data_IF_728965306762
#
_entry.id   IF_728965306762
#
_cell.length_a   1.000
_cell.length_b   1.000
_cell.length_c   1.000
_cell.angle_alpha   90.00
_cell.angle_beta   90.00
_cell.angle_gamma   90.00
#
_symmetry.space_group_name_H-M   'P 1'
#
loop_
_entity.id
_entity.type
_entity.pdbx_description
1 polymer ?
#
# COMPACT_ATOMS: atom_id res chain seq x y z
N UNK A 1 -0.37 -24.60 11.71
CA UNK A 1 0.86 -23.73 10.84
C UNK A 1 0.51 -24.88 9.81
N UNK A 2 0.35 -24.63 8.54
CA UNK A 2 0.87 -25.59 7.21
C UNK A 2 1.86 -24.31 6.81
N UNK A 3 3.41 -25.34 6.31
CA UNK A 3 4.28 -24.92 6.00
C UNK A 3 3.97 -25.15 4.10
N UNK A 4 3.70 -24.43 3.47
CA UNK A 4 3.72 -24.37 2.14
C UNK A 4 4.70 -24.08 1.43
N UNK A 5 5.51 -25.21 1.10
CA UNK A 5 6.73 -24.59 0.00
C UNK A 5 5.76 -24.08 -1.32
N UNK A 6 6.38 -22.96 -1.89
CA UNK A 6 6.19 -22.66 -3.57
C UNK A 6 6.94 -23.62 -4.31
N UNK A 7 6.09 -24.62 -5.21
CA UNK A 7 7.11 -25.61 -5.94
C UNK A 7 7.76 -24.93 -7.07
N UNK A 8 7.19 -24.06 -7.26
CA UNK A 8 7.65 -23.59 -8.66
C UNK A 8 8.54 -22.34 -8.74
N UNK A 9 8.81 -21.61 -7.78
CA UNK A 9 9.73 -20.71 -8.16
C UNK A 9 9.73 -19.53 -9.19
N UNK A 10 8.80 -19.59 -9.65
CA UNK A 10 8.68 -18.95 -10.69
C UNK A 10 7.11 -17.46 -10.86
N UNK A 11 6.65 -17.83 -9.93
CA UNK A 11 4.84 -16.88 -9.89
C UNK A 11 4.22 -17.09 -8.58
N UNK A 12 3.54 -16.57 -8.12
CA UNK A 12 2.93 -16.87 -6.97
C UNK A 12 1.77 -17.55 -7.42
N UNK A 13 1.42 -18.33 -6.75
CA UNK A 13 0.90 -19.60 -6.48
C UNK A 13 -0.94 -19.20 -6.02
N UNK A 14 -1.97 -19.57 -6.63
CA UNK A 14 -3.24 -19.00 -6.79
C UNK A 14 -3.70 -18.93 -5.35
N UNK A 15 -2.93 -19.63 -4.26
CA UNK A 15 -2.90 -19.90 -2.84
C UNK A 15 -2.36 -18.74 -2.29
N UNK A 16 -1.18 -18.54 -2.81
CA UNK A 16 -0.50 -17.57 -2.08
C UNK A 16 -1.01 -15.47 -3.02
N UNK A 17 -2.00 -15.90 -3.91
CA UNK A 17 -2.88 -14.59 -4.28
C UNK A 17 -4.04 -14.45 -3.92
N UNK A 18 -4.32 -15.69 -2.90
CA UNK A 18 -5.82 -15.67 -2.37
C UNK A 18 -5.56 -15.26 -0.65
N UNK A 19 -4.51 -15.66 -0.25
CA UNK A 19 -3.52 -14.87 1.51
C UNK A 19 -3.57 -13.79 1.27
N UNK A 20 -2.86 -13.08 -0.17
CA UNK A 20 -2.53 -11.83 -0.40
C UNK A 20 -3.93 -10.37 -0.50
N UNK A 21 -4.83 -10.95 -1.17
CA UNK A 21 -6.53 -10.51 -1.00
C UNK A 21 -6.83 -10.31 0.58
N UNK A 22 -6.86 -11.38 1.37
CA UNK A 22 -7.65 -11.73 2.00
C UNK A 22 -6.42 -10.68 3.03
N UNK A 23 -5.37 -11.03 3.47
CA UNK A 23 -4.53 -9.58 4.16
C UNK A 23 -4.90 -8.57 4.06
N UNK A 24 -4.95 -8.24 2.87
CA UNK A 24 -5.34 -6.45 1.88
C UNK A 24 -6.41 -5.95 2.72
N UNK A 25 -7.62 -7.06 2.33
CA UNK A 25 -9.12 -6.70 2.95
C UNK A 25 -8.51 -6.98 4.40
N UNK A 26 -7.96 -7.49 5.47
CA UNK A 26 -8.03 -7.68 7.09
C UNK A 26 -7.41 -6.41 7.45
N UNK A 27 -6.87 -5.73 6.96
CA UNK A 27 -5.80 -4.54 7.13
C UNK A 27 -6.56 -3.24 6.93
N UNK A 28 -7.71 -3.32 5.45
CA UNK A 28 -8.49 -2.13 5.18
C UNK A 28 -9.95 -2.38 6.35
N UNK A 29 -10.04 -3.73 6.52
CA UNK A 29 -11.52 -3.17 7.35
C UNK A 29 -10.50 -2.77 9.30
N UNK A 30 -9.28 -3.22 9.52
CA UNK A 30 -9.08 -2.27 10.74
C UNK A 30 -8.66 -1.05 10.66
N UNK A 31 -8.50 -0.50 9.49
CA UNK A 31 -8.64 1.01 8.96
C UNK A 31 -10.13 1.14 9.36
N UNK A 32 -10.89 0.81 8.70
CA UNK A 32 -12.19 1.39 8.83
C UNK A 32 -12.75 1.42 10.09
N UNK A 33 -11.96 0.10 11.54
CA UNK A 33 -13.01 0.28 13.22
C UNK A 33 -12.17 1.26 13.59
N UNK A 34 -10.46 1.68 13.10
CA UNK A 34 -10.04 2.44 13.97
C UNK A 34 -10.17 3.87 13.48
N UNK A 35 -10.50 3.78 12.07
CA UNK A 35 -11.00 5.36 11.30
C UNK A 35 -11.92 5.70 11.64
N UNK A 36 -13.45 4.90 11.29
CA UNK A 36 -14.82 5.54 11.43
C UNK A 36 -15.52 5.57 12.79
N UNK A 37 -14.39 5.03 14.13
CA UNK A 37 -14.67 4.72 15.25
C UNK A 37 -14.33 6.51 16.06
N UNK A 38 -13.96 7.09 15.48
CA UNK A 38 -13.46 9.23 15.89
C UNK A 38 -13.96 9.61 15.19
N UNK A 39 -14.61 10.94 15.56
CA UNK A 39 -15.11 12.23 14.87
C UNK A 39 -12.95 12.64 14.81
N UNK A 40 -11.95 12.27 14.97
CA UNK A 40 -10.83 12.99 14.94
C UNK A 40 -10.34 12.39 13.99
N UNK A 41 -9.49 13.13 12.91
CA UNK A 41 -8.51 13.08 11.94
C UNK A 41 -7.69 11.62 12.60
N UNK A 42 -7.50 10.78 12.04
CA UNK A 42 -6.34 9.81 12.59
C UNK A 42 -5.08 10.54 12.15
N UNK A 43 -4.60 10.17 13.51
CA UNK A 43 -2.94 10.75 13.66
C UNK A 43 -1.98 9.79 12.77
N UNK A 44 -1.96 8.54 12.40
CA UNK A 44 -1.61 7.49 11.30
C UNK A 44 -1.87 7.24 10.47
N UNK A 45 -1.34 6.80 9.41
CA UNK A 45 -1.39 5.89 8.23
C UNK A 45 -1.50 4.68 8.30
N UNK A 46 -2.19 3.75 7.67
CA UNK A 46 -1.89 2.75 7.12
C UNK A 46 -0.86 1.98 6.45
N UNK A 47 0.26 1.60 6.41
CA UNK A 47 1.47 1.39 5.51
C UNK A 47 0.80 0.11 5.03
N UNK A 48 0.47 0.22 3.93
CA UNK A 48 -0.26 -0.14 2.59
C UNK A 48 0.68 -0.04 1.45
N UNK A 49 1.92 -1.10 1.70
CA UNK A 49 2.95 -0.74 0.83
C UNK A 49 3.08 -2.16 0.10
N UNK A 50 3.22 -2.68 -1.22
CA UNK A 50 3.47 -3.97 -1.52
C UNK A 50 4.67 -4.64 -0.83
N UNK A 51 5.51 -3.95 -0.45
CA UNK A 51 6.11 -4.48 0.40
C UNK A 51 5.90 -5.50 1.64
N UNK A 52 4.80 -4.70 2.10
CA UNK A 52 4.29 -5.40 3.23
C UNK A 52 3.46 -6.50 3.53
N UNK A 53 2.82 -6.83 2.10
CA UNK A 53 2.22 -7.96 1.74
C UNK A 53 2.99 -9.08 0.81
N UNK A 54 4.17 -8.95 0.87
CA UNK A 54 5.00 -9.48 0.16
C UNK A 54 5.55 -10.59 1.16
N UNK A 55 6.23 -9.53 2.57
CA UNK A 55 7.06 -10.52 3.48
C UNK A 55 5.80 -11.38 4.51
N UNK A 56 6.04 -12.81 4.24
CA UNK A 56 5.67 -13.60 5.47
C UNK A 56 5.04 -15.10 4.72
N UNK A 57 4.11 -14.51 3.45
CA UNK A 57 3.45 -15.03 2.70
C UNK A 57 4.51 -16.05 1.82
N UNK A 58 5.36 -15.45 0.80
CA UNK A 58 6.94 -16.02 0.17
C UNK A 58 7.79 -16.05 1.03
N UNK A 59 8.60 -16.78 1.29
CA UNK A 59 10.29 -16.37 1.43
C UNK A 59 11.27 -15.90 0.82
N UNK A 60 10.76 -14.94 -0.18
CA UNK A 60 11.58 -14.43 -0.52
C UNK A 60 11.35 -12.85 -0.71
N UNK A 61 12.08 -11.84 -0.30
CA UNK A 61 12.19 -10.81 -0.21
C UNK A 61 11.13 -10.07 -1.75
N UNK A 62 11.00 -9.26 -1.29
CA UNK A 62 10.09 -8.63 -2.35
C UNK A 62 10.82 -8.17 -3.82
N UNK A 63 12.25 -7.52 -3.32
CA UNK A 63 13.23 -7.45 -4.80
C UNK A 63 13.79 -8.90 -5.29
N UNK A 64 13.41 -10.02 -4.76
CA UNK A 64 13.64 -11.26 -5.89
C UNK A 64 12.35 -11.25 -5.89
N UNK A 65 11.08 -10.77 -6.43
CA UNK A 65 9.58 -11.23 -6.91
C UNK A 65 10.04 -10.73 -7.96
N UNK A 66 9.06 -11.58 -9.31
CA UNK A 66 8.95 -11.08 -10.51
C UNK A 66 8.66 -9.48 -10.68
N UNK A 67 8.50 -8.81 -12.06
CA UNK A 67 8.19 -7.80 -12.27
C UNK A 67 6.60 -7.62 -11.96
N UNK A 68 5.82 -9.31 -12.33
CA UNK A 68 4.48 -9.39 -13.18
C UNK A 68 3.85 -9.92 -11.47
N UNK A 69 4.89 -10.22 -10.26
CA UNK A 69 4.78 -10.73 -9.05
C UNK A 69 4.14 -8.78 -8.21
N UNK A 70 5.17 -8.74 -8.61
CA UNK A 70 5.04 -6.94 -8.00
C UNK A 70 3.77 -6.49 -8.44
N UNK A 71 3.93 -6.75 -9.88
CA UNK A 71 2.80 -5.84 -9.83
C UNK A 71 1.48 -6.26 -10.09
N UNK A 72 1.11 -7.43 -9.77
CA UNK A 72 -0.04 -8.81 -9.09
C UNK A 72 -0.78 -8.29 -7.51
N UNK A 73 0.26 -7.78 -6.35
CA UNK A 73 0.20 -7.12 -5.78
C UNK A 73 0.30 -6.10 -5.66
N UNK A 74 0.70 -5.01 -5.95
CA UNK A 74 0.24 -3.72 -6.31
C UNK A 74 -1.33 -3.61 -6.76
N UNK A 75 -1.53 -4.34 -8.09
CA UNK A 75 -3.26 -4.39 -7.97
C UNK A 75 -4.26 -4.99 -7.37
N UNK A 76 -3.94 -5.73 -6.62
CA UNK A 76 -4.49 -5.91 -5.75
C UNK A 76 -4.60 -4.98 -4.96
N UNK A 77 -4.33 -4.29 -4.07
CA UNK A 77 -3.97 -3.28 -3.22
C UNK A 77 -5.27 -2.27 -4.07
N UNK A 78 -4.84 -1.57 -5.13
CA UNK A 78 -5.47 -0.79 -5.73
C UNK A 78 -7.21 -1.08 -5.90
N UNK A 79 -7.09 -2.15 -5.96
CA UNK A 79 -8.24 -3.00 -6.11
C UNK A 79 -9.17 -2.93 -5.24
N UNK A 80 -8.68 -3.28 -3.67
CA UNK A 80 -8.92 -3.25 -2.13
C UNK A 80 -9.54 -1.90 -1.63
N UNK A 81 -8.62 -0.65 -2.22
CA UNK A 81 -9.33 0.51 -2.15
C UNK A 81 -10.23 0.80 -3.26
N UNK A 82 -10.32 -0.15 -4.31
CA UNK A 82 -11.19 0.70 -5.61
C UNK A 82 -10.45 2.18 -6.40
N UNK A 83 -8.97 1.94 -5.70
CA UNK A 83 -8.76 2.81 -7.00
C UNK A 83 -8.01 2.48 -8.46
N UNK A 84 -8.49 2.99 -9.13
CA UNK A 84 -8.16 2.86 -10.71
C UNK A 84 -6.89 4.36 -11.10
N UNK A 85 -5.58 3.28 -11.65
CA UNK A 85 -4.68 4.96 -11.73
C UNK A 85 -5.07 5.86 -13.49
N UNK A 86 -5.53 4.84 -14.07
CA UNK A 86 -6.28 5.60 -15.29
C UNK A 86 -7.47 6.26 -15.41
N UNK A 87 -8.42 6.27 -14.28
CA UNK A 87 -9.37 7.63 -14.02
C UNK A 87 -9.37 8.54 -12.72
N UNK A 88 -7.43 8.06 -11.55
CA UNK A 88 -7.51 8.82 -10.73
C UNK A 88 -7.64 10.19 -10.86
N UNK A 89 -8.31 10.85 -9.59
CA UNK A 89 -8.67 12.09 -9.55
C UNK A 89 -7.43 12.74 -8.30
N UNK A 90 -6.06 13.45 -8.82
CA UNK A 90 -5.31 14.42 -7.70
C UNK A 90 -6.09 15.24 -6.91
N UNK A 91 -5.97 14.73 -5.56
CA UNK A 91 -7.11 15.63 -4.34
C UNK A 91 -6.05 16.93 -3.93
N UNK A 92 -4.58 16.63 -4.00
CA UNK A 92 -3.39 16.96 -3.70
C UNK A 92 -2.30 16.71 -4.23
N UNK A 93 -1.00 17.71 -3.61
CA UNK A 93 0.62 17.02 -3.88
C UNK A 93 0.84 17.89 -2.74
N UNK A 94 1.77 17.00 -2.24
CA UNK A 94 2.90 17.67 -1.04
C UNK A 94 3.96 17.15 -1.21
N UNK A 95 4.95 17.98 -0.28
CA UNK A 95 6.54 17.20 -0.35
C UNK A 95 6.51 17.15 1.07
N UNK A 96 7.18 15.61 1.54
CA UNK A 96 8.16 15.12 2.39
C UNK A 96 9.03 15.23 2.86
N UNK A 97 9.75 16.03 3.68
CA UNK A 97 11.10 15.72 4.03
C UNK A 97 11.28 14.67 5.34
N UNK A 98 12.06 13.66 4.52
CA UNK A 98 11.95 12.57 5.88
C UNK A 98 13.08 12.64 6.80
N UNK A 99 13.11 12.71 8.38
CA UNK A 99 14.28 12.91 8.79
C UNK A 99 15.75 12.64 8.76
N UNK A 100 16.50 13.73 8.76
CA UNK A 100 17.96 12.98 8.82
C UNK A 100 18.65 11.99 9.17
N UNK A 101 18.66 10.75 8.52
CA UNK A 101 19.39 9.38 8.50
C UNK A 101 17.95 8.22 8.31
N UNK A 102 17.59 8.57 7.89
CA UNK A 102 16.02 7.29 7.64
C UNK A 102 16.70 6.90 5.78
N UNK A 103 16.63 5.79 6.22
CA UNK A 103 16.68 5.03 4.82
C UNK A 103 15.26 5.64 4.05
N UNK A 104 16.05 6.38 3.02
CA UNK A 104 14.93 6.89 2.22
C UNK A 104 15.11 8.41 2.26
N UNK A 105 16.09 9.30 2.58
CA UNK A 105 16.36 10.18 2.80
C UNK A 105 16.57 10.96 1.40
N UNK A 106 15.53 11.83 1.34
CA UNK A 106 15.00 12.67 -0.20
C UNK A 106 13.66 13.18 0.52
N UNK A 107 13.17 14.49 -0.47
CA UNK A 107 12.57 15.05 -0.64
C UNK A 107 11.28 14.13 -1.58
N UNK A 108 10.26 13.46 -1.11
CA UNK A 108 9.85 12.77 -1.51
C UNK A 108 8.32 13.55 -2.07
N UNK A 109 7.71 13.79 -3.46
CA UNK A 109 6.78 14.34 -3.91
C UNK A 109 5.84 13.21 -3.42
N UNK A 110 4.77 13.57 -2.85
CA UNK A 110 3.52 12.98 -2.36
C UNK A 110 2.17 13.20 -3.44
N UNK A 111 1.91 12.58 -4.04
CA UNK A 111 0.49 12.60 -4.82
C UNK A 111 -0.92 11.89 -4.04
N UNK A 112 -1.37 12.43 -3.64
CA UNK A 112 -2.58 12.30 -3.14
C UNK A 112 -4.20 11.52 -3.74
N UNK A 113 -4.17 10.75 -4.27
CA UNK A 113 -6.02 10.69 -4.89
C UNK A 113 -6.66 10.35 -4.25
N UNK A 114 -8.14 10.62 -4.56
CA UNK A 114 -9.38 9.98 -4.42
C UNK A 114 -9.62 8.62 -4.48
N UNK A 115 -10.08 7.75 -3.71
CA UNK A 115 -10.73 6.34 -4.16
C UNK A 115 -12.05 6.36 -4.01
N UNK A 116 -13.12 5.14 -4.21
CA UNK A 116 -14.22 4.98 -4.39
C UNK A 116 -14.61 4.84 -2.94
N UNK A 117 -13.67 4.47 -2.25
CA UNK A 117 -14.11 3.97 -0.65
C UNK A 117 -13.57 5.59 -0.06
N UNK A 118 -13.51 6.97 -0.35
CA UNK A 118 -13.29 8.41 -0.04
C UNK A 118 -14.02 9.00 1.28
N UNK A 119 -15.37 8.36 1.18
CA UNK A 119 -15.86 8.44 2.53
C UNK A 119 -16.09 7.82 3.42
N UNK A 120 -14.87 6.78 3.55
CA UNK A 120 -14.76 5.81 5.01
C UNK A 120 -13.16 7.04 5.43
N UNK A 121 -12.60 7.99 4.46
CA UNK A 121 -11.64 8.63 4.95
C UNK A 121 -10.40 8.04 4.46
N UNK A 122 -10.54 6.73 3.07
CA UNK A 122 -9.46 6.33 2.42
C UNK A 122 -8.87 6.66 1.04
N UNK A 123 -7.91 7.37 1.19
CA UNK A 123 -7.06 8.16 0.53
C UNK A 123 -5.98 7.55 0.08
N UNK A 124 -5.78 7.42 -1.22
CA UNK A 124 -4.07 7.09 -1.41
C UNK A 124 -2.92 7.77 -1.79
N UNK A 125 -2.18 7.57 -1.05
CA UNK A 125 -0.71 8.54 -0.85
C UNK A 125 0.18 7.98 -1.60
N UNK A 126 0.84 8.63 -2.81
CA UNK A 126 1.82 7.68 -3.60
C UNK A 126 3.26 8.83 -3.34
N UNK A 127 3.72 8.31 -2.59
CA UNK A 127 5.50 9.13 -2.22
C UNK A 127 6.24 8.67 -3.39
N UNK A 128 6.71 9.45 -4.22
CA UNK A 128 7.43 9.37 -5.36
C UNK A 128 9.11 9.50 -4.70
N UNK A 129 10.01 9.06 -4.84
CA UNK A 129 11.27 9.66 -4.53
C UNK A 129 12.63 10.04 -5.72
N UNK A 130 13.23 10.87 -5.83
CA UNK A 130 13.99 10.99 -6.43
C UNK A 130 14.67 10.35 -7.60
N UNK A 131 14.60 8.89 -7.09
CA UNK A 131 15.53 7.75 -6.94
C UNK A 131 14.68 6.65 -8.12
N UNK A 132 12.97 7.44 -8.22
CA UNK A 132 11.91 6.97 -8.66
C UNK A 132 11.50 5.35 -7.50
N UNK A 133 11.72 4.92 -6.82
CA UNK A 133 11.12 4.52 -5.77
C UNK A 133 9.71 4.98 -5.62
N UNK A 134 8.73 4.30 -5.34
CA UNK A 134 7.52 4.07 -4.71
C UNK A 134 7.07 3.81 -3.49
N UNK A 135 6.64 4.76 -2.50
CA UNK A 135 5.97 4.17 -1.49
C UNK A 135 4.20 4.41 -1.54
N UNK A 136 3.62 3.30 -1.06
CA UNK A 136 2.20 3.68 -0.95
C UNK A 136 1.74 3.41 0.56
N UNK A 137 0.52 4.23 0.89
CA UNK A 137 0.14 4.19 2.12
C UNK A 137 -1.54 4.74 2.05
N UNK A 138 -2.56 4.19 2.54
CA UNK A 138 -3.73 5.08 2.67
C UNK A 138 -4.15 5.72 4.10
N UNK A 139 -4.44 7.12 4.15
CA UNK A 139 -4.44 7.81 5.03
C UNK A 139 -5.75 8.73 4.59
N UNK A 140 -6.07 9.46 5.66
CA UNK A 140 -7.32 10.99 5.69
C UNK A 140 -6.53 11.31 4.60
N UNK A 141 -7.44 12.16 4.03
CA UNK A 141 -7.02 13.41 2.65
C UNK A 141 -6.26 13.92 3.13
N UNK A 142 -5.79 15.01 4.54
CA UNK A 142 -5.55 16.22 5.32
C UNK A 142 -3.81 15.42 5.88
N UNK A 143 -3.67 13.79 6.06
CA UNK A 143 -3.04 13.28 6.51
C UNK A 143 -1.45 14.14 5.53
N UNK A 144 -0.44 14.40 6.71
CA UNK A 144 1.03 14.42 5.66
C UNK A 144 2.13 13.85 7.27
N UNK A 145 2.96 13.57 6.14
CA UNK A 145 4.30 12.86 6.97
C UNK A 145 5.39 14.27 7.12
#
# INVERSE_FOLDING_TARGET
>A
MHDIENPSGKELSPEWQEVIRESIDEQLESFEVLFGATDENPESALNFSPLSFSSGYDEREYDELSPEEKDFIKQAMFSGIGFNPEDAQIVSTYKYDGPEGSKGYGAAEVTVYETTRSDEGMFLHMATYPDGREELFVASKDYRL
#
